data_IF_472250004966
#
_entry.id   IF_472250004966
#
_cell.length_a   1.000
_cell.length_b   1.000
_cell.length_c   1.000
_cell.angle_alpha   90.00
_cell.angle_beta   90.00
_cell.angle_gamma   90.00
#
_symmetry.space_group_name_H-M   'P 1'
#
loop_
_entity.id
_entity.type
_entity.pdbx_description
1 polymer ?
#
# COMPACT_ATOMS: atom_id res chain seq x y z
N UNK A 1 -19.19 -24.29 -8.63
CA UNK A 1 -18.13 -26.00 -8.00
C UNK A 1 -17.29 -25.42 -7.10
N UNK A 2 -17.90 -25.60 -5.65
CA UNK A 2 -17.33 -25.56 -4.44
C UNK A 2 -15.67 -26.24 -4.33
N UNK A 3 -15.18 -27.13 -5.15
CA UNK A 3 -14.11 -27.90 -5.48
C UNK A 3 -12.55 -26.76 -6.03
N UNK A 4 -13.51 -26.25 -7.20
CA UNK A 4 -12.16 -25.34 -7.49
C UNK A 4 -12.17 -24.06 -6.64
N UNK A 5 -12.60 -24.10 -6.08
CA UNK A 5 -12.41 -22.52 -5.03
C UNK A 5 -11.76 -23.10 -3.87
N UNK A 6 -12.16 -24.17 -3.37
CA UNK A 6 -11.48 -24.63 -2.01
C UNK A 6 -9.46 -24.84 -2.62
N UNK A 7 -9.75 -25.79 -3.79
CA UNK A 7 -8.68 -25.82 -4.71
C UNK A 7 -7.55 -24.76 -4.81
N UNK A 8 -8.52 -23.91 -4.63
CA UNK A 8 -7.65 -22.43 -5.23
C UNK A 8 -7.49 -21.53 -3.96
N UNK A 9 -8.27 -21.75 -2.97
CA UNK A 9 -7.54 -21.81 -1.56
C UNK A 9 -6.20 -22.28 -0.99
N UNK A 10 -6.28 -23.84 -1.16
CA UNK A 10 -5.27 -24.49 -0.57
C UNK A 10 -4.17 -24.08 -1.55
N UNK A 11 -3.95 -24.34 -3.11
CA UNK A 11 -2.87 -23.51 -3.69
C UNK A 11 -2.66 -22.35 -3.51
N UNK A 12 -3.24 -21.43 -3.30
CA UNK A 12 -2.61 -19.93 -2.55
C UNK A 12 -2.09 -19.90 -1.63
N UNK A 13 -2.43 -20.87 -0.27
CA UNK A 13 -1.76 -20.84 0.91
C UNK A 13 -0.40 -21.48 0.98
N UNK A 14 -0.67 -22.47 0.24
CA UNK A 14 0.94 -23.16 -0.79
C UNK A 14 2.05 -22.88 -1.25
N UNK A 15 1.30 -21.66 -2.01
CA UNK A 15 2.07 -20.67 -2.77
C UNK A 15 2.53 -21.13 -4.00
N UNK A 16 1.19 -21.82 -4.34
CA UNK A 16 1.08 -22.44 -5.92
C UNK A 16 0.12 -21.71 -6.70
N UNK A 17 1.17 -19.83 -7.09
CA UNK A 17 0.13 -18.66 -7.70
C UNK A 17 -0.78 -19.35 -8.56
N UNK A 18 -0.07 -19.73 -9.62
CA UNK A 18 -0.09 -20.19 -10.85
C UNK A 18 -1.28 -20.82 -10.90
N UNK A 19 -1.46 -22.39 -9.89
CA UNK A 19 -2.74 -23.26 -9.87
C UNK A 19 -4.05 -22.38 -9.28
N UNK A 20 -3.42 -21.90 -8.27
CA UNK A 20 -4.85 -20.68 -7.85
C UNK A 20 -5.28 -19.86 -8.42
N UNK A 21 -4.72 -19.01 -9.70
CA UNK A 21 -4.75 -18.40 -10.56
C UNK A 21 -6.13 -19.29 -11.43
N UNK A 22 -5.65 -20.61 -11.95
CA UNK A 22 -6.25 -21.47 -12.82
C UNK A 22 -7.37 -21.80 -12.13
N UNK A 23 -7.79 -22.08 -10.62
CA UNK A 23 -8.67 -22.79 -10.30
C UNK A 23 -9.60 -21.50 -9.90
N UNK A 24 -8.82 -20.40 -9.19
CA UNK A 24 -9.85 -19.52 -9.52
C UNK A 24 -10.74 -18.56 -10.51
N UNK A 25 -10.08 -18.74 -11.15
CA UNK A 25 -10.78 -18.34 -13.25
C UNK A 25 -12.24 -19.26 -13.23
N UNK A 26 -11.92 -20.87 -12.89
CA UNK A 26 -13.03 -20.96 -13.21
C UNK A 26 -14.57 -21.15 -12.04
N UNK A 27 -14.08 -19.98 -11.10
CA UNK A 27 -15.41 -19.65 -10.36
C UNK A 27 -15.07 -18.19 -10.03
N UNK A 28 -15.12 -17.69 -10.83
CA UNK A 28 -15.53 -16.16 -11.01
C UNK A 28 -17.12 -14.95 -10.86
N UNK A 29 -18.26 -16.72 -11.10
CA UNK A 29 -19.34 -16.44 -10.63
C UNK A 29 -19.53 -16.17 -9.09
N UNK A 30 -18.27 -16.30 -8.42
CA UNK A 30 -18.58 -16.02 -6.81
C UNK A 30 -18.42 -14.46 -6.68
N UNK A 31 -17.70 -13.60 -7.53
CA UNK A 31 -17.35 -12.26 -7.24
C UNK A 31 -18.79 -11.56 -6.40
N UNK A 32 -19.36 -11.90 -6.82
CA UNK A 32 -21.04 -11.24 -6.59
C UNK A 32 -21.15 -11.32 -5.14
N UNK A 33 -20.67 -12.86 -4.57
CA UNK A 33 -21.09 -13.30 -3.22
C UNK A 33 -20.51 -13.74 -2.61
N UNK A 34 -19.17 -13.50 -2.64
CA UNK A 34 -18.19 -14.55 -1.77
C UNK A 34 -16.97 -13.38 -1.53
N UNK A 35 -17.05 -12.39 -1.20
CA UNK A 35 -15.67 -11.33 -0.88
C UNK A 35 -14.28 -11.84 -0.28
N UNK A 36 -14.00 -13.19 0.74
CA UNK A 36 -13.30 -13.98 0.53
C UNK A 36 -12.39 -14.51 -0.66
N UNK A 37 -13.44 -14.85 -1.95
CA UNK A 37 -13.24 -15.28 -3.33
C UNK A 37 -12.21 -13.61 -3.57
N UNK A 38 -12.76 -12.70 -3.97
CA UNK A 38 -12.32 -11.74 -4.17
C UNK A 38 -11.02 -10.80 -3.75
N UNK A 39 -10.67 -11.11 -2.25
CA UNK A 39 -9.77 -10.88 -1.94
C UNK A 39 -8.54 -12.01 -1.93
N UNK A 40 -8.81 -13.52 -2.06
CA UNK A 40 -7.66 -14.36 -2.54
C UNK A 40 -7.27 -14.07 -4.02
N UNK A 41 -8.47 -13.68 -5.11
CA UNK A 41 -8.41 -13.72 -6.59
C UNK A 41 -7.60 -12.27 -6.78
N UNK A 42 -7.61 -11.31 -6.00
CA UNK A 42 -6.91 -9.71 -6.12
C UNK A 42 -5.61 -10.33 -5.73
N UNK A 43 -5.50 -10.98 -4.56
CA UNK A 43 -3.52 -11.60 -3.93
C UNK A 43 -3.23 -12.38 -5.29
N UNK A 44 -3.56 -13.23 -5.88
CA UNK A 44 -3.26 -13.83 -6.84
C UNK A 44 -2.26 -13.48 -8.17
N UNK A 45 -3.93 -12.31 -8.40
CA UNK A 45 -3.42 -11.89 -9.71
C UNK A 45 -2.33 -10.41 -9.13
N UNK A 46 -2.33 -9.88 -8.00
CA UNK A 46 -0.79 -8.97 -8.19
C UNK A 46 0.26 -9.87 -8.12
N UNK A 47 0.10 -11.01 -7.17
CA UNK A 47 1.10 -12.01 -7.24
C UNK A 47 1.90 -13.12 -8.38
N UNK A 48 1.11 -12.44 -9.80
CA UNK A 48 1.26 -12.91 -10.68
C UNK A 48 1.65 -12.03 -11.79
N UNK A 49 2.10 -10.82 -11.27
CA UNK A 49 2.38 -9.39 -11.61
C UNK A 49 1.41 -8.81 -12.58
N UNK A 50 -0.03 -9.40 -12.92
CA UNK A 50 -1.25 -9.44 -13.84
C UNK A 50 -2.14 -7.76 -13.08
N UNK A 51 -1.24 -6.79 -13.22
CA UNK A 51 -1.87 -5.74 -12.94
C UNK A 51 -3.06 -5.21 -13.63
N UNK A 52 -3.08 -5.23 -14.64
CA UNK A 52 -4.07 -4.70 -15.72
C UNK A 52 -5.46 -5.34 -14.92
N UNK A 53 -5.48 -7.01 -14.86
CA UNK A 53 -6.62 -7.42 -14.77
C UNK A 53 -6.09 -7.55 -12.81
N UNK A 54 -5.94 -6.97 -12.09
CA UNK A 54 -6.34 -6.96 -10.92
C UNK A 54 -6.73 -5.19 -10.66
N UNK A 55 -6.51 -4.32 -11.40
CA UNK A 55 -7.11 -3.04 -11.65
C UNK A 55 -8.64 -3.25 -11.95
N UNK A 56 -8.63 -4.19 -13.01
CA UNK A 56 -10.55 -3.96 -13.55
C UNK A 56 -11.22 -5.06 -13.09
N UNK A 57 -10.62 -5.85 -12.00
CA UNK A 57 -11.40 -6.94 -11.35
C UNK A 57 -11.89 -6.49 -10.01
N UNK A 58 -10.72 -5.33 -9.39
CA UNK A 58 -11.09 -4.69 -8.20
C UNK A 58 -12.30 -3.72 -8.34
N UNK A 59 -12.03 -2.85 -9.58
CA UNK A 59 -13.17 -2.15 -10.23
C UNK A 59 -14.92 -3.08 -9.93
N UNK A 60 -14.60 -3.75 -10.68
CA UNK A 60 -15.71 -4.77 -10.95
C UNK A 60 -16.32 -5.61 -9.44
N UNK A 61 -15.65 -5.78 -8.08
CA UNK A 61 -15.99 -5.51 -6.65
C UNK A 61 -16.40 -4.78 -5.41
N UNK A 62 -16.05 -3.64 -6.13
CA UNK A 62 -15.58 -2.78 -4.85
C UNK A 62 -16.71 -2.17 -4.71
N UNK A 63 -17.14 -1.53 -3.83
CA UNK A 63 -18.55 -0.76 -3.42
C UNK A 63 -17.90 0.18 -2.34
N UNK A 64 -18.59 0.78 -2.18
CA UNK A 64 -18.53 2.20 -1.22
C UNK A 64 -18.75 1.09 0.30
N UNK A 65 -19.97 0.61 0.54
CA UNK A 65 -20.27 -0.48 1.63
C UNK A 65 -19.72 -0.86 2.32
N UNK A 66 -18.94 -1.64 1.26
CA UNK A 66 -17.50 -2.82 2.17
C UNK A 66 -16.30 -2.32 1.76
N UNK A 67 -15.50 -2.20 2.79
CA UNK A 67 -14.23 -2.47 3.40
C UNK A 67 -13.36 -3.75 2.78
N UNK A 68 -12.32 -2.90 1.55
CA UNK A 68 -11.92 -3.97 0.82
C UNK A 68 -10.35 -3.36 0.69
N UNK A 69 -9.68 -4.06 1.75
CA UNK A 69 -8.15 -3.49 1.59
C UNK A 69 -7.54 -3.75 0.27
N UNK A 70 -7.15 -4.42 -0.29
CA UNK A 70 -6.78 -4.94 -1.21
C UNK A 70 -7.14 -4.15 -2.73
N UNK A 71 -8.65 -3.86 -2.90
CA UNK A 71 -9.22 -3.24 -3.83
C UNK A 71 -8.96 -1.84 -3.43
N UNK A 72 -9.22 -1.15 -2.43
CA UNK A 72 -9.10 0.24 -2.01
C UNK A 72 -7.38 0.62 -2.29
N UNK A 73 -6.64 -0.50 -1.54
CA UNK A 73 -4.86 0.08 -2.10
C UNK A 73 -4.71 -0.40 -3.68
N UNK A 74 -5.46 -0.61 -4.55
CA UNK A 74 -5.20 -0.93 -5.86
C UNK A 74 -5.52 0.54 -6.52
N UNK A 75 -7.12 0.55 -6.59
CA UNK A 75 -7.49 1.83 -6.77
C UNK A 75 -7.43 3.03 -6.28
N UNK A 76 -6.69 3.09 -5.18
CA UNK A 76 -6.36 4.21 -4.77
C UNK A 76 -4.59 4.67 -5.62
N UNK A 77 -4.02 3.23 -5.91
CA UNK A 77 -2.66 3.77 -6.15
C UNK A 77 -3.08 3.81 -8.00
N UNK A 78 -3.94 3.29 -8.77
CA UNK A 78 -4.21 3.48 -10.12
C UNK A 78 -4.50 4.86 -10.18
N UNK A 79 -5.59 5.53 -9.44
CA UNK A 79 -5.78 7.09 -9.51
C UNK A 79 -4.58 8.11 -9.02
N UNK A 80 -3.59 7.52 -8.41
CA UNK A 80 -2.32 7.65 -8.01
C UNK A 80 -1.35 8.19 -9.11
N UNK A 81 -1.37 7.20 -9.89
CA UNK A 81 -0.47 7.07 -10.70
C UNK A 81 -0.82 7.81 -12.06
N UNK A 82 -2.53 8.13 -12.13
CA UNK A 82 -3.24 8.89 -13.31
C UNK A 82 -3.43 10.28 -12.47
N UNK A 83 -2.82 10.77 -11.60
CA UNK A 83 -2.21 11.75 -10.94
C UNK A 83 -3.77 12.30 -10.53
N UNK A 84 -5.14 11.62 -10.32
CA UNK A 84 -6.21 11.93 -9.95
C UNK A 84 -6.38 11.83 -8.13
N UNK A 85 -5.24 13.00 -7.81
CA UNK A 85 -4.72 12.60 -6.13
C UNK A 85 -6.12 12.96 -5.48
N UNK A 86 -7.01 13.22 -5.70
CA UNK A 86 -7.95 13.43 -4.51
C UNK A 86 -9.31 11.96 -4.77
N UNK A 87 -9.31 11.30 -5.69
CA UNK A 87 -9.85 10.48 -5.69
C UNK A 87 -8.93 9.21 -4.97
N UNK A 88 -7.54 9.17 -5.32
CA UNK A 88 -6.30 8.63 -4.65
C UNK A 88 -6.83 8.63 -3.07
N UNK A 89 -6.65 9.47 -2.55
CA UNK A 89 -7.00 9.86 -1.32
C UNK A 89 -8.34 9.54 -0.59
N UNK A 90 -9.33 9.29 -1.36
CA UNK A 90 -10.36 8.65 -0.84
C UNK A 90 -10.46 7.16 -0.74
N UNK A 91 -9.51 6.39 -1.12
CA UNK A 91 -9.02 4.95 -1.69
C UNK A 91 -8.42 4.71 -0.38
N UNK A 92 -7.35 5.67 -0.05
CA UNK A 92 -5.95 5.75 1.21
C UNK A 92 -6.92 5.90 2.42
N UNK A 93 -8.09 6.81 2.24
CA UNK A 93 -8.66 7.09 3.94
C UNK A 93 -9.36 5.78 4.30
N UNK A 94 -10.14 5.19 3.47
CA UNK A 94 -10.63 3.77 3.52
C UNK A 94 -9.75 2.94 4.11
N UNK A 95 -8.49 2.75 3.60
CA UNK A 95 -7.17 1.85 4.60
C UNK A 95 -6.94 2.10 5.92
N UNK A 96 -7.19 3.35 6.08
CA UNK A 96 -7.41 3.92 7.88
C UNK A 96 -8.49 2.74 8.94
N UNK A 97 -9.50 2.54 8.13
CA UNK A 97 -10.54 2.71 8.48
C UNK A 97 -10.46 0.54 8.54
N UNK A 98 -9.91 -0.04 7.95
CA UNK A 98 -9.57 -0.97 7.52
C UNK A 98 -8.54 -1.71 8.82
N UNK A 99 -7.33 -0.82 9.06
CA UNK A 99 -6.22 -1.14 9.65
C UNK A 99 -6.65 -1.44 11.27
N UNK A 100 -7.51 -1.12 11.48
CA UNK A 100 -8.29 -1.17 12.66
C UNK A 100 -8.73 -2.88 13.43
N UNK A 101 -8.41 -3.37 12.22
CA UNK A 101 -8.54 -4.91 12.66
C UNK A 101 -7.51 -5.54 12.52
N UNK A 102 -6.55 -5.33 11.75
CA UNK A 102 -5.05 -6.02 11.19
C UNK A 102 -3.40 -4.98 11.99
N UNK A 103 -3.16 -5.60 12.93
CA UNK A 103 -2.42 -5.24 13.90
C UNK A 103 -1.22 -4.85 13.30
N UNK A 104 -1.01 -5.35 12.25
CA UNK A 104 0.25 -4.45 11.26
C UNK A 104 0.29 -3.53 10.28
N UNK A 105 -0.74 -2.90 10.39
CA UNK A 105 -0.74 -1.96 9.39
C UNK A 105 -1.37 -0.47 9.91
N UNK A 106 -2.29 -0.81 10.82
CA UNK A 106 -2.82 0.58 11.53
C UNK A 106 -2.67 1.61 10.99
N UNK A 107 -3.08 2.32 10.93
CA UNK A 107 -2.85 3.95 10.40
C UNK A 107 -1.54 4.53 9.52
N UNK A 108 -0.66 3.43 9.16
CA UNK A 108 0.42 3.40 8.49
C UNK A 108 0.25 3.74 6.74
N UNK A 109 -0.32 2.84 6.38
CA UNK A 109 0.12 2.58 4.84
C UNK A 109 -0.66 3.76 4.08
N UNK A 110 -2.37 3.75 4.63
CA UNK A 110 -3.08 5.02 4.59
C UNK A 110 -2.41 6.61 4.68
N UNK A 111 -2.22 6.46 5.95
CA UNK A 111 -1.41 8.24 6.47
C UNK A 111 -0.44 8.80 5.21
N UNK A 112 0.63 7.47 5.27
CA UNK A 112 1.77 7.52 4.13
C UNK A 112 1.65 7.82 2.62
N UNK A 113 0.55 6.90 2.13
CA UNK A 113 0.05 6.98 0.70
C UNK A 113 -0.62 8.13 0.29
N UNK A 114 -1.54 9.05 1.73
CA UNK A 114 -2.18 10.15 1.36
C UNK A 114 -1.22 11.16 1.54
N UNK A 115 0.17 11.71 2.63
CA UNK A 115 1.51 12.23 2.36
C UNK A 115 1.60 12.04 0.92
N UNK A 116 1.97 11.17 0.32
CA UNK A 116 2.66 11.52 -0.79
C UNK A 116 1.58 11.90 -2.08
N UNK A 117 0.50 11.44 -2.03
CA UNK A 117 -0.05 12.59 -2.60
C UNK A 117 -0.57 13.54 -2.69
N UNK A 118 -0.46 14.00 -1.09
CA UNK A 118 -0.57 15.65 -0.83
C UNK A 118 0.70 16.57 -1.52
N UNK A 119 1.85 15.88 -1.37
CA UNK A 119 3.57 15.92 -1.73
C UNK A 119 2.90 15.87 -3.60
N UNK A 120 2.46 15.32 -3.80
CA UNK A 120 2.43 15.69 -5.67
C UNK A 120 1.50 16.28 -5.88
N UNK A 121 1.01 17.08 -5.41
CA UNK A 121 0.20 18.00 -5.49
C UNK A 121 0.83 19.35 -5.00
N UNK A 122 2.26 19.17 -4.49
CA UNK A 122 2.83 20.31 -4.22
C UNK A 122 2.42 20.74 -2.66
N UNK A 123 1.89 20.12 -2.06
CA UNK A 123 1.40 21.13 -0.35
C UNK A 123 2.17 20.32 0.56
N UNK A 124 3.23 20.88 1.11
CA UNK A 124 4.11 20.31 2.00
C UNK A 124 3.86 20.19 3.70
N UNK A 125 2.85 21.28 3.71
CA UNK A 125 2.54 21.09 4.82
C UNK A 125 1.25 19.89 5.13
N UNK A 126 0.63 19.73 5.03
CA UNK A 126 -0.25 18.83 4.51
C UNK A 126 0.35 17.32 5.10
N UNK A 127 1.47 17.42 3.75
CA UNK A 127 2.27 16.06 3.37
C UNK A 127 2.55 15.43 5.03
N UNK A 128 3.46 16.52 5.39
CA UNK A 128 4.13 15.99 7.14
C UNK A 128 3.19 15.98 7.87
N UNK A 129 1.88 16.49 8.21
CA UNK A 129 0.91 16.06 8.85
C UNK A 129 0.37 14.82 8.96
N UNK A 130 0.16 14.68 7.84
CA UNK A 130 0.05 13.13 7.36
C UNK A 130 0.64 12.44 7.56
N UNK A 131 2.20 12.26 7.68
CA UNK A 131 3.33 11.26 8.40
C UNK A 131 3.12 11.03 9.73
N UNK A 132 2.43 12.26 10.54
CA UNK A 132 2.75 13.26 12.06
C UNK A 132 1.59 11.81 12.69
N UNK A 133 0.47 11.64 11.59
CA UNK A 133 -0.42 10.89 12.18
C UNK A 133 -0.14 9.56 12.18
N UNK A 134 0.95 8.65 11.68
CA UNK A 134 1.38 7.77 11.62
C UNK A 134 1.25 7.17 13.12
N UNK A 135 0.99 6.21 13.39
CA UNK A 135 1.69 5.86 14.78
C UNK A 135 3.20 5.60 15.71
N UNK A 136 2.93 6.26 16.46
CA UNK A 136 4.78 5.53 17.12
C UNK A 136 5.74 4.19 17.02
N UNK A 137 4.36 2.89 17.04
CA UNK A 137 5.41 1.87 17.13
C UNK A 137 5.95 1.60 15.63
N UNK A 138 5.70 2.60 14.33
CA UNK A 138 6.13 2.57 12.92
C UNK A 138 7.59 4.24 12.91
N UNK A 139 7.76 4.49 14.37
CA UNK A 139 8.53 5.64 14.45
C UNK A 139 9.55 5.86 13.27
N UNK A 140 10.52 4.41 13.50
CA UNK A 140 11.31 4.99 12.40
C UNK A 140 11.36 4.62 10.95
N UNK A 141 10.34 4.11 10.74
CA UNK A 141 9.78 4.28 8.94
C UNK A 141 8.89 5.50 9.08
N UNK A 142 8.15 5.84 10.03
CA UNK A 142 8.26 7.70 9.82
C UNK A 142 8.80 8.55 9.82
N UNK A 143 9.96 8.45 10.52
CA UNK A 143 11.56 9.14 10.41
C UNK A 143 11.78 9.00 8.61
N UNK A 144 11.79 8.00 8.41
CA UNK A 144 12.04 7.70 6.76
C UNK A 144 11.56 8.36 6.13
N UNK A 145 10.17 8.45 6.05
CA UNK A 145 9.38 9.03 4.99
C UNK A 145 9.23 10.64 5.20
N UNK A 146 9.19 10.82 6.53
CA UNK A 146 9.88 11.95 7.01
C UNK A 146 11.01 12.94 5.85
N UNK A 147 12.02 12.34 6.40
CA UNK A 147 13.32 12.25 5.64
C UNK A 147 13.26 12.46 3.71
N UNK A 148 12.39 11.53 3.46
CA UNK A 148 12.41 11.76 1.97
C UNK A 148 11.13 12.56 1.23
N UNK A 149 10.15 13.11 2.35
CA UNK A 149 9.49 13.81 1.69
C UNK A 149 10.34 15.27 1.74
N UNK A 150 11.01 16.04 2.67
CA UNK A 150 11.83 17.17 3.46
C UNK A 150 12.83 16.72 1.88
N UNK A 151 13.21 15.66 1.44
CA UNK A 151 14.26 15.87 0.37
C UNK A 151 13.31 16.14 -1.38
N UNK A 152 12.28 16.08 -0.84
CA UNK A 152 11.39 15.95 -2.05
C UNK A 152 10.72 17.24 -2.47
N UNK A 153 10.67 18.40 -1.28
CA UNK A 153 10.49 19.16 -1.27
C UNK A 153 12.05 20.56 -1.03
N UNK A 154 12.75 19.88 -1.38
CA UNK A 154 14.14 20.58 -1.13
C UNK A 154 14.26 21.23 -0.11
N UNK A 155 14.08 20.76 1.26
CA UNK A 155 13.93 21.30 2.49
C UNK A 155 15.55 21.57 3.07
N UNK A 156 15.37 22.63 3.43
CA UNK A 156 17.28 22.96 4.45
C UNK A 156 17.46 22.28 5.33
N UNK A 157 16.62 21.60 5.68
CA UNK A 157 16.79 20.95 7.06
C UNK A 157 16.67 19.49 7.00
N UNK A 158 17.03 18.69 5.31
CA UNK A 158 16.95 17.74 4.67
C UNK A 158 17.91 16.48 5.24
N UNK A 159 19.41 17.59 4.98
CA UNK A 159 20.83 16.83 5.29
C UNK A 159 20.61 16.35 6.69
N UNK A 160 20.27 17.11 7.68
CA UNK A 160 20.41 17.14 9.10
C UNK A 160 19.44 16.35 9.86
N UNK A 161 18.05 16.25 9.17
CA UNK A 161 17.68 15.02 9.18
C UNK A 161 17.78 13.65 8.72
N UNK A 162 18.44 13.39 7.70
CA UNK A 162 19.29 12.13 7.50
C UNK A 162 20.71 11.72 8.56
N UNK A 163 21.27 12.72 8.48
CA UNK A 163 22.49 12.48 9.64
C UNK A 163 21.76 11.66 10.88
N UNK A 164 20.82 12.39 11.46
CA UNK A 164 19.69 12.30 12.27
C UNK A 164 19.49 10.49 12.09
N UNK A 165 18.80 10.71 11.23
CA UNK A 165 18.65 9.24 10.60
C UNK A 165 19.43 8.07 11.09
N UNK A 166 20.40 8.26 9.95
CA UNK A 166 21.60 7.32 10.08
C UNK A 166 22.46 6.93 11.63
N UNK A 167 22.26 8.13 12.27
CA UNK A 167 23.25 8.24 13.37
C UNK A 167 22.69 7.27 14.71
N UNK A 168 21.21 7.13 15.03
CA UNK A 168 20.01 6.70 15.72
C UNK A 168 20.47 4.68 15.28
N UNK A 169 21.36 4.33 16.85
CA UNK A 169 21.81 3.20 16.81
C UNK A 169 20.90 2.00 16.70
N UNK A 170 19.55 2.74 17.31
CA UNK A 170 18.68 1.55 17.45
C UNK A 170 17.76 1.11 16.96
N UNK A 171 18.26 1.57 15.18
CA UNK A 171 17.86 1.59 14.19
C UNK A 171 19.31 0.07 13.12
N UNK A 172 18.83 -0.70 13.19
CA UNK A 172 19.72 -1.66 11.95
C UNK A 172 19.20 -1.13 10.50
N UNK A 173 19.85 -0.34 9.81
CA UNK A 173 19.77 0.40 8.68
C UNK A 173 20.62 -0.49 7.63
N UNK A 174 21.44 -1.06 8.02
CA UNK A 174 22.38 -1.24 7.11
C UNK A 174 22.43 -1.66 5.78
N UNK A 175 20.83 -1.67 5.08
CA UNK A 175 20.05 -1.75 3.58
C UNK A 175 19.43 -0.51 3.53
N UNK A 176 18.80 0.06 3.96
CA UNK A 176 18.78 1.61 3.94
C UNK A 176 19.73 2.61 4.16
N UNK A 177 20.94 2.77 4.61
CA UNK A 177 22.14 3.24 4.71
C UNK A 177 22.74 3.29 3.44
N UNK A 178 22.83 2.19 2.57
CA UNK A 178 23.36 1.80 1.29
C UNK A 178 22.68 3.13 0.03
N UNK A 179 21.40 2.51 0.20
CA UNK A 179 20.58 3.42 -0.75
C UNK A 179 20.41 5.26 -0.64
N UNK A 180 20.48 5.52 0.83
CA UNK A 180 20.40 6.93 1.24
C UNK A 180 21.60 7.33 0.93
N UNK A 181 22.49 6.73 1.31
CA UNK A 181 23.90 7.31 0.95
C UNK A 181 24.10 7.58 -0.21
N UNK A 182 23.89 6.55 -1.21
CA UNK A 182 24.09 6.64 -3.26
C UNK A 182 22.92 8.01 -3.08
N UNK A 183 22.05 8.05 -2.04
CA UNK A 183 21.17 9.52 -3.09
C UNK A 183 21.49 10.41 -2.49
N UNK A 184 22.36 10.09 -1.41
CA UNK A 184 22.94 11.69 -0.79
C UNK A 184 24.36 12.23 -1.65
N UNK A 185 25.04 11.39 -2.83
CA UNK A 185 26.35 11.60 -3.24
C UNK A 185 26.02 12.10 -4.61
N UNK A 186 24.74 12.00 -5.13
CA UNK A 186 24.49 12.64 -6.13
C UNK A 186 23.73 14.02 -6.08
#
# INVERSE_FOLDING_TARGET
>A
NISNYFLGIVSANEGYTDDAYNYFKKVQSLKNRHSKFNIEFVRTLVLLEKFDHAFAFSKKVWTEDELFFEADLLLGLDSFIKKDYEKAEKYFERLNKISRYNFFFEDFIGNVLIAWSKASQGNKEDSLKFIEKVPNTYHHLTQTQSCFLKCYFNSEDTKKSFEKLIQNKDYNFSRYNFFLINYLTF
#
